data_IF_420008160794
#
_entry.id   IF_420008160794
#
_cell.length_a   1.000
_cell.length_b   1.000
_cell.length_c   1.000
_cell.angle_alpha   90.00
_cell.angle_beta   90.00
_cell.angle_gamma   90.00
#
_symmetry.space_group_name_H-M   'P 1'
#
loop_
_entity.id
_entity.type
_entity.pdbx_description
1 polymer ?
#
# COMPACT_ATOMS: atom_id res chain seq x y z
N UNK A 1 -0.07 -12.33 -14.13
CA UNK A 1 0.86 -11.15 -13.95
C UNK A 1 0.11 -10.34 -13.42
N UNK A 2 0.72 -9.62 -12.15
CA UNK A 2 0.34 -9.11 -10.89
C UNK A 2 0.92 -7.49 -11.59
N UNK A 3 0.27 -6.59 -11.80
CA UNK A 3 0.53 -5.30 -11.73
C UNK A 3 0.94 -4.52 -11.23
N UNK A 4 0.59 -5.12 -10.04
CA UNK A 4 1.13 -4.33 -8.59
C UNK A 4 1.54 -5.27 -7.31
N UNK A 5 2.43 -5.05 -5.98
CA UNK A 5 2.67 -5.91 -5.13
C UNK A 5 2.44 -4.77 -4.33
N UNK A 6 1.81 -4.71 -2.85
CA UNK A 6 1.97 -3.95 -2.03
C UNK A 6 2.83 -5.28 -0.82
N UNK A 7 3.81 -4.26 -0.37
CA UNK A 7 4.00 -4.64 1.15
C UNK A 7 3.53 -3.80 2.21
N UNK A 8 3.04 -4.36 3.58
CA UNK A 8 2.95 -3.63 4.27
C UNK A 8 3.79 -3.89 5.04
N UNK A 9 4.58 -2.41 5.89
CA UNK A 9 5.78 -2.87 6.58
C UNK A 9 5.62 -2.01 8.02
N UNK A 10 6.47 -2.40 9.21
CA UNK A 10 6.14 -1.90 10.11
C UNK A 10 7.34 -0.74 10.10
N UNK A 11 6.64 0.34 10.65
CA UNK A 11 8.48 1.12 10.76
C UNK A 11 8.55 1.40 12.10
N UNK A 12 9.45 0.78 12.27
CA UNK A 12 10.63 0.41 13.80
C UNK A 12 10.69 2.01 14.57
N UNK A 13 10.41 2.92 14.20
CA UNK A 13 10.21 4.70 15.02
C UNK A 13 9.14 4.77 15.56
N UNK A 14 7.95 4.07 15.08
CA UNK A 14 6.42 4.93 14.96
C UNK A 14 5.60 3.26 15.69
N UNK A 15 6.25 2.01 15.45
CA UNK A 15 5.48 1.02 15.74
C UNK A 15 4.06 0.88 15.02
N UNK A 16 3.73 2.16 13.39
CA UNK A 16 3.07 1.93 12.74
C UNK A 16 3.05 1.39 11.39
N UNK A 17 2.55 0.73 10.85
CA UNK A 17 2.66 0.29 9.65
C UNK A 17 2.06 1.53 8.75
N UNK A 18 3.23 1.02 7.34
CA UNK A 18 2.94 1.62 5.98
C UNK A 18 2.43 0.53 4.81
N UNK A 19 2.69 1.34 3.84
CA UNK A 19 2.34 0.53 2.74
C UNK A 19 3.67 0.62 1.82
N UNK A 20 4.46 -0.18 1.48
CA UNK A 20 5.19 0.12 0.08
C UNK A 20 4.58 -0.61 -1.54
N UNK A 21 4.43 0.28 -2.81
CA UNK A 21 3.58 -0.20 -3.42
C UNK A 21 4.88 -0.17 -4.32
N UNK A 22 4.97 -1.20 -4.88
CA UNK A 22 5.68 -1.98 -6.14
C UNK A 22 5.19 -1.89 -7.73
N UNK A 23 5.62 -1.33 -8.77
CA UNK A 23 5.15 -1.30 -10.21
C UNK A 23 6.36 -1.03 -10.80
N UNK A 24 6.50 -2.22 -11.59
CA UNK A 24 6.14 -3.91 -12.01
C UNK A 24 6.47 -4.81 -10.61
N UNK A 25 5.53 -5.40 -10.74
CA UNK A 25 5.50 -6.22 -9.13
C UNK A 25 6.37 -7.05 -8.54
N UNK A 26 7.18 -7.12 -9.69
CA UNK A 26 8.98 -7.60 -9.34
C UNK A 26 9.97 -6.29 -9.15
N UNK A 27 9.25 -5.24 -9.29
CA UNK A 27 9.97 -4.21 -8.76
C UNK A 27 11.28 -3.92 -7.97
N UNK A 28 12.15 -4.40 -7.74
CA UNK A 28 13.43 -4.06 -6.69
C UNK A 28 13.28 -3.22 -5.41
N UNK A 29 12.36 -1.66 -6.14
CA UNK A 29 12.12 -0.49 -5.30
C UNK A 29 10.80 0.21 -5.37
N UNK A 30 10.18 0.40 -4.41
CA UNK A 30 9.14 0.79 -4.35
C UNK A 30 8.88 1.79 -5.07
N UNK A 31 7.64 2.10 -6.19
CA UNK A 31 7.34 3.38 -6.93
C UNK A 31 6.91 4.23 -5.43
N UNK A 32 5.95 3.79 -5.10
CA UNK A 32 5.48 4.65 -3.48
C UNK A 32 5.65 3.91 -2.78
N UNK A 33 5.86 5.02 -1.08
CA UNK A 33 5.77 4.32 0.00
C UNK A 33 4.77 5.59 0.41
N UNK A 34 3.94 4.97 1.45
CA UNK A 34 3.06 5.81 2.24
C UNK A 34 3.58 5.92 3.18
N UNK A 35 2.87 7.05 4.46
CA UNK A 35 3.24 7.60 5.58
C UNK A 35 2.61 6.63 6.60
N UNK A 36 3.89 6.29 7.50
CA UNK A 36 3.35 4.91 8.55
C UNK A 36 2.30 5.80 9.71
N UNK A 37 0.92 5.23 8.91
CA UNK A 37 -0.63 5.57 9.88
C UNK A 37 -1.21 4.27 10.61
N UNK A 38 -0.88 2.88 9.75
CA UNK A 38 -1.89 2.58 10.22
C UNK A 38 -1.51 1.35 11.76
N UNK A 39 -2.03 0.94 12.18
CA UNK A 39 -2.35 -0.13 13.59
C UNK A 39 -1.77 -1.42 13.36
N UNK A 40 -2.33 -1.55 12.00
CA UNK A 40 -1.68 -3.32 11.27
C UNK A 40 -1.58 -3.35 9.97
N UNK A 41 -0.86 -4.41 9.50
CA UNK A 41 -0.95 -4.57 8.15
C UNK A 41 -2.08 -4.76 7.30
N UNK A 42 -3.27 -5.91 7.99
CA UNK A 42 -4.31 -5.63 7.09
C UNK A 42 -5.20 -4.43 7.16
N UNK A 43 -5.08 -3.46 7.77
CA UNK A 43 -5.87 -2.07 8.01
C UNK A 43 -5.05 -1.14 6.56
N UNK A 44 -3.58 -1.26 7.00
CA UNK A 44 -3.13 -1.11 5.20
C UNK A 44 -3.11 -1.51 4.46
N UNK A 45 -3.54 -2.11 3.88
CA UNK A 45 -4.08 -2.96 2.92
C UNK A 45 -5.55 -2.75 2.47
N UNK A 46 -6.47 -2.89 3.89
CA UNK A 46 -7.62 -2.77 2.97
C UNK A 46 -8.25 -1.28 3.19
N UNK A 47 -7.13 -0.42 3.53
CA UNK A 47 -7.56 0.89 3.17
C UNK A 47 -7.01 1.40 1.54
N UNK A 48 -6.01 0.98 1.52
CA UNK A 48 -5.48 0.67 0.16
C UNK A 48 -6.71 0.66 -1.23
N UNK A 49 -7.42 -1.06 -0.86
CA UNK A 49 -8.22 -1.54 -1.70
C UNK A 49 -9.44 -0.38 -1.94
N UNK A 50 -10.15 0.03 -0.58
CA UNK A 50 -10.84 0.79 -0.13
C UNK A 50 -10.54 2.41 -1.41
N UNK A 51 -9.54 2.84 -1.46
CA UNK A 51 -8.95 3.77 -2.11
C UNK A 51 -8.73 3.70 -3.71
N UNK A 52 -8.43 2.89 -3.79
CA UNK A 52 -8.33 2.48 -5.35
C UNK A 52 -9.55 1.88 -5.66
N UNK A 53 -10.76 1.14 -5.28
CA UNK A 53 -11.72 1.38 -5.72
C UNK A 53 -13.03 2.45 -5.76
N UNK A 54 -12.89 3.24 -4.86
CA UNK A 54 -13.46 4.52 -4.95
C UNK A 54 -12.82 5.63 -5.93
N UNK A 55 -11.79 5.34 -6.56
CA UNK A 55 -10.85 6.13 -7.64
C UNK A 55 -11.31 5.44 -8.70
N UNK A 56 -11.49 4.37 -8.77
CA UNK A 56 -12.05 3.72 -10.31
C UNK A 56 -13.29 3.46 -10.44
N UNK A 57 -13.89 3.72 -9.32
CA UNK A 57 -15.34 4.53 -9.65
C UNK A 57 -15.91 6.06 -9.48
N UNK A 58 -15.00 6.64 -9.59
CA UNK A 58 -15.07 8.06 -9.87
C UNK A 58 -14.52 8.02 -11.16
N UNK A 59 -13.73 7.40 -11.96
CA UNK A 59 -13.49 7.15 -13.36
C UNK A 59 -14.40 6.22 -14.67
N UNK A 60 -15.63 6.13 -13.78
CA UNK A 60 -16.48 5.45 -14.82
C UNK A 60 -17.88 6.62 -15.28
#
# INVERSE_FOLDING_TARGET
>A
MSLIRLEAKEDEKTGLFYLEIYHPADAEQPLVTTEPRYKTAAAAENDFIAIIATKTNLLR
#
